data_IF_185014765205
#
_entry.id   IF_185014765205
#
_cell.length_a   1.000
_cell.length_b   1.000
_cell.length_c   1.000
_cell.angle_alpha   90.00
_cell.angle_beta   90.00
_cell.angle_gamma   90.00
#
_symmetry.space_group_name_H-M   'P 1'
#
loop_
_entity.id
_entity.type
_entity.pdbx_description
1 polymer ?
#
# COMPACT_ATOMS: atom_id res chain seq x y z
N UNK A 1 10.09 2.88 -9.63
CA UNK A 1 10.09 3.31 -10.77
C UNK A 1 11.19 3.85 -12.05
N UNK A 2 11.85 3.40 -13.20
CA UNK A 2 12.78 4.10 -14.04
C UNK A 2 12.91 5.26 -14.25
N UNK A 3 11.34 6.20 -14.81
CA UNK A 3 11.07 7.12 -15.43
C UNK A 3 11.15 8.11 -14.27
N UNK A 4 10.73 7.97 -12.74
CA UNK A 4 10.56 8.72 -11.69
C UNK A 4 11.93 9.32 -11.44
N UNK A 5 12.95 8.05 -11.28
CA UNK A 5 14.14 8.60 -10.98
C UNK A 5 15.23 8.97 -11.77
N UNK A 6 14.73 9.17 -13.55
CA UNK A 6 15.38 9.86 -14.00
C UNK A 6 15.53 11.07 -14.26
N UNK A 7 13.96 10.84 -14.30
CA UNK A 7 13.15 12.48 -14.31
C UNK A 7 13.66 13.21 -12.83
N UNK A 8 14.17 12.81 -11.52
CA UNK A 8 14.64 13.31 -11.05
C UNK A 8 16.09 13.64 -10.40
N UNK A 9 16.98 12.45 -11.33
CA UNK A 9 18.43 13.06 -11.60
C UNK A 9 18.36 13.96 -12.27
N UNK A 10 17.94 13.82 -13.21
CA UNK A 10 17.89 15.03 -14.18
C UNK A 10 17.19 16.45 -13.68
N UNK A 11 16.56 16.95 -12.57
CA UNK A 11 15.81 17.82 -11.59
C UNK A 11 14.44 18.31 -13.24
N UNK A 12 13.79 17.53 -13.43
CA UNK A 12 12.63 17.59 -14.17
C UNK A 12 11.31 17.89 -13.38
N UNK A 13 11.79 16.66 -11.71
CA UNK A 13 11.12 16.77 -10.90
C UNK A 13 11.49 17.31 -10.10
N UNK A 14 11.00 17.47 -9.05
CA UNK A 14 11.38 18.38 -7.25
C UNK A 14 10.94 17.29 -6.66
N UNK A 15 11.63 16.56 -5.40
CA UNK A 15 10.77 16.26 -4.29
C UNK A 15 9.96 16.93 -3.39
N UNK A 16 10.05 18.42 -3.21
CA UNK A 16 9.94 19.66 -2.82
C UNK A 16 8.63 19.92 -3.79
N UNK A 17 8.59 20.02 -5.13
CA UNK A 17 7.10 20.85 -5.55
C UNK A 17 6.20 19.40 -5.76
N UNK A 18 6.46 18.00 -5.37
CA UNK A 18 5.11 17.30 -5.23
C UNK A 18 4.56 16.81 -6.67
N UNK A 19 4.42 18.01 -7.86
CA UNK A 19 4.20 17.75 -8.73
C UNK A 19 4.22 16.22 -10.08
N UNK A 20 4.06 15.38 -9.59
CA UNK A 20 4.58 14.11 -10.78
C UNK A 20 3.54 14.20 -11.70
N UNK A 21 3.37 14.78 -12.63
CA UNK A 21 1.99 14.77 -12.87
C UNK A 21 2.02 13.30 -13.97
N UNK A 22 0.28 13.16 -13.53
CA UNK A 22 -0.43 12.14 -14.17
C UNK A 22 -1.84 12.35 -14.55
N UNK A 23 -2.07 12.49 -15.64
CA UNK A 23 -2.67 12.95 -16.38
C UNK A 23 -4.52 11.98 -15.67
N UNK A 24 -3.98 10.64 -15.03
CA UNK A 24 -5.16 9.82 -14.98
C UNK A 24 -5.98 9.99 -13.48
N UNK A 25 -7.37 9.87 -13.57
CA UNK A 25 -7.85 9.65 -12.24
C UNK A 25 -8.24 8.59 -11.40
N UNK A 26 -8.57 8.19 -10.69
CA UNK A 26 -8.64 7.09 -9.61
C UNK A 26 -9.15 5.90 -10.75
N UNK A 27 -10.16 5.97 -11.61
CA UNK A 27 -10.64 5.06 -12.49
C UNK A 27 -10.21 5.26 -13.56
N UNK A 28 -8.89 5.48 -13.64
CA UNK A 28 -7.97 4.90 -14.97
C UNK A 28 -8.51 5.47 -16.10
N UNK A 29 -9.35 6.95 -16.08
CA UNK A 29 -9.67 7.87 -16.97
C UNK A 29 -8.58 9.25 -17.25
N UNK A 30 -8.67 9.81 -18.29
CA UNK A 30 -8.17 11.31 -18.30
C UNK A 30 -8.70 12.18 -17.60
N UNK A 31 -7.98 12.85 -17.16
CA UNK A 31 -8.51 14.32 -16.56
C UNK A 31 -8.74 15.52 -17.28
N UNK A 32 -9.22 16.49 -17.32
CA UNK A 32 -9.32 18.38 -17.62
C UNK A 32 -8.50 18.72 -18.33
N UNK A 33 -6.44 17.90 -17.51
CA UNK A 33 -5.76 18.25 -18.55
C UNK A 33 -5.78 18.28 -19.57
N UNK A 34 -6.13 16.74 -19.83
CA UNK A 34 -6.18 16.27 -21.51
C UNK A 34 -7.43 16.74 -21.83
N UNK A 35 -7.77 17.39 -22.37
CA UNK A 35 -8.84 17.95 -23.18
C UNK A 35 -9.15 17.33 -24.63
N UNK A 36 -8.17 16.27 -25.07
CA UNK A 36 -8.56 15.39 -26.18
C UNK A 36 -8.99 14.32 -25.94
N UNK A 37 -8.79 13.75 -24.67
CA UNK A 37 -9.68 12.17 -24.32
C UNK A 37 -9.83 12.31 -23.05
N UNK A 38 -10.06 13.72 -22.49
CA UNK A 38 -10.97 13.73 -21.18
C UNK A 38 -12.12 12.46 -20.87
N UNK A 39 -12.43 12.19 -19.80
CA UNK A 39 -13.42 10.91 -19.54
C UNK A 39 -13.18 9.90 -20.43
N UNK A 40 -12.02 9.54 -21.03
CA UNK A 40 -11.80 8.55 -21.68
C UNK A 40 -10.65 7.46 -20.86
N UNK A 41 -11.23 6.33 -20.73
CA UNK A 41 -10.47 5.03 -20.34
C UNK A 41 -9.22 4.89 -20.78
N UNK A 42 -8.00 4.71 -20.21
CA UNK A 42 -6.39 4.94 -20.79
C UNK A 42 -6.21 3.84 -21.85
N UNK A 43 -6.78 2.55 -21.80
CA UNK A 43 -6.82 1.33 -22.95
C UNK A 43 -7.67 2.02 -24.24
N UNK A 44 -8.61 2.08 -24.02
CA UNK A 44 -9.46 2.71 -24.45
C UNK A 44 -9.41 3.60 -25.69
N UNK A 45 -8.45 4.70 -25.10
CA UNK A 45 -7.68 5.97 -25.53
C UNK A 45 -7.03 5.19 -26.43
N UNK A 46 -6.10 4.49 -26.12
CA UNK A 46 -4.94 4.27 -27.30
C UNK A 46 -5.33 4.01 -28.84
N UNK A 47 -6.72 3.88 -28.85
CA UNK A 47 -6.92 3.37 -30.66
C UNK A 47 -6.93 5.01 -31.85
N UNK A 48 -7.50 6.19 -30.43
CA UNK A 48 -8.43 7.64 -30.45
C UNK A 48 -6.56 8.18 -30.47
N UNK A 49 -5.53 7.83 -29.75
CA UNK A 49 -4.67 8.83 -29.67
C UNK A 49 -3.34 8.19 -31.18
N UNK A 50 -3.63 6.96 -31.28
CA UNK A 50 -3.04 6.28 -32.43
C UNK A 50 -3.39 7.22 -34.00
N UNK A 51 -5.16 7.30 -33.85
CA UNK A 51 -5.96 8.07 -34.82
C UNK A 51 -5.14 9.54 -34.78
N UNK A 52 -4.90 10.67 -33.93
CA UNK A 52 -4.31 11.74 -34.22
C UNK A 52 -2.84 11.83 -33.76
N UNK A 53 -2.09 10.89 -34.18
CA UNK A 53 -0.73 10.92 -34.16
C UNK A 53 -0.59 10.44 -36.16
N UNK A 54 -1.72 10.15 -36.21
CA UNK A 54 -1.46 9.83 -37.70
C UNK A 54 -1.82 11.01 -38.26
N UNK A 55 -2.88 11.76 -37.72
CA UNK A 55 -3.36 13.08 -38.86
C UNK A 55 -2.57 14.22 -38.19
N UNK A 56 -1.69 14.29 -37.20
CA UNK A 56 0.04 15.32 -36.84
C UNK A 56 0.67 14.68 -38.08
N UNK A 57 0.79 13.50 -38.40
CA UNK A 57 2.12 13.28 -39.12
C UNK A 57 3.18 12.96 -38.21
N UNK A 58 3.43 13.05 -36.95
CA UNK A 58 4.09 12.25 -36.11
C UNK A 58 4.05 10.55 -35.94
N UNK A 59 3.63 9.97 -36.26
CA UNK A 59 3.38 8.53 -35.93
C UNK A 59 4.80 7.97 -37.13
N UNK A 60 5.50 7.46 -36.99
CA UNK A 60 7.00 7.13 -37.76
C UNK A 60 6.89 5.34 -37.75
N UNK A 61 6.37 4.40 -37.13
CA UNK A 61 6.31 3.36 -36.95
C UNK A 61 5.02 2.56 -35.93
N UNK A 62 3.94 1.77 -36.62
CA UNK A 62 2.75 0.92 -36.08
C UNK A 62 3.31 -0.53 -36.11
N UNK A 63 3.41 -0.85 -35.09
CA UNK A 63 3.38 -2.25 -35.03
C UNK A 63 2.80 -3.21 -33.77
N UNK A 64 2.17 -4.47 -33.73
CA UNK A 64 1.91 -4.95 -32.56
C UNK A 64 2.96 -6.32 -32.03
N UNK A 65 3.12 -5.85 -30.66
CA UNK A 65 3.99 -6.95 -29.78
C UNK A 65 2.99 -7.68 -28.60
N UNK A 66 3.10 -8.81 -29.09
CA UNK A 66 2.78 -10.14 -28.18
C UNK A 66 4.14 -9.92 -26.69
N UNK A 67 3.58 -9.79 -25.88
CA UNK A 67 4.12 -9.92 -24.39
C UNK A 67 3.28 -9.86 -23.67
N UNK A 68 3.56 -10.67 -22.11
CA UNK A 68 2.65 -11.07 -21.08
C UNK A 68 3.15 -9.19 -20.29
N UNK A 69 1.66 -9.00 -19.79
CA UNK A 69 1.32 -7.84 -19.01
C UNK A 69 0.54 -8.01 -17.51
N UNK A 70 0.71 -7.20 -16.26
CA UNK A 70 0.20 -7.66 -15.04
C UNK A 70 -1.37 -7.50 -14.96
N UNK A 71 -1.86 -8.65 -14.14
CA UNK A 71 -3.47 -8.57 -13.94
C UNK A 71 -3.50 -8.48 -12.62
N UNK A 72 -4.87 -7.98 -12.31
CA UNK A 72 -5.53 -7.99 -11.02
C UNK A 72 -6.11 -9.08 -10.57
N UNK A 73 -5.18 -9.83 -9.77
CA UNK A 73 -5.40 -11.42 -9.01
C UNK A 73 -6.64 -11.53 -8.81
N UNK A 74 -7.22 -10.51 -8.51
CA UNK A 74 -8.85 -10.81 -7.88
C UNK A 74 -10.03 -10.72 -8.86
N UNK A 75 -9.88 -9.82 -10.01
CA UNK A 75 -10.80 -9.45 -10.55
C UNK A 75 -10.29 -9.72 -12.01
N UNK A 76 -9.28 -10.06 -12.89
CA UNK A 76 -8.60 -9.46 -14.32
C UNK A 76 -8.92 -8.56 -14.72
N UNK A 77 -8.02 -7.63 -14.02
CA UNK A 77 -8.43 -5.99 -14.85
C UNK A 77 -6.52 -6.02 -14.97
N UNK A 78 -6.60 -5.08 -16.27
CA UNK A 78 -5.81 -4.54 -16.26
C UNK A 78 -4.97 -3.84 -15.70
N UNK A 79 -3.69 -4.01 -14.78
CA UNK A 79 -3.17 -2.92 -13.52
C UNK A 79 -2.49 -1.79 -14.74
N UNK A 80 -2.34 -0.86 -13.85
CA UNK A 80 -1.96 0.41 -14.39
C UNK A 80 -0.78 1.08 -13.35
N UNK A 81 0.34 1.51 -13.94
CA UNK A 81 1.21 1.94 -12.95
C UNK A 81 0.87 3.34 -12.61
N UNK A 82 0.76 3.78 -11.44
CA UNK A 82 0.82 4.84 -11.14
C UNK A 82 1.25 5.76 -9.69
N UNK A 83 1.80 7.04 -10.02
CA UNK A 83 2.06 7.27 -8.76
C UNK A 83 0.85 8.13 -7.51
N UNK A 84 0.86 7.11 -6.75
CA UNK A 84 -0.20 7.50 -5.89
C UNK A 84 0.63 7.99 -4.06
N UNK A 85 -0.23 8.20 -3.18
CA UNK A 85 0.32 8.34 -1.98
C UNK A 85 0.43 7.18 -1.90
N UNK A 86 1.25 6.40 -0.50
CA UNK A 86 0.99 5.07 -0.09
C UNK A 86 1.76 5.08 1.03
N UNK A 87 1.35 3.87 1.91
CA UNK A 87 1.83 3.73 3.43
C UNK A 87 3.26 2.51 2.99
N UNK A 88 4.63 2.47 3.22
CA UNK A 88 5.48 1.57 2.91
C UNK A 88 5.88 1.28 4.68
N UNK A 89 6.55 0.18 4.61
CA UNK A 89 7.11 -0.60 5.89
C UNK A 89 8.73 -0.40 5.75
N UNK A 90 8.74 0.54 6.01
CA UNK A 90 10.32 0.87 6.09
C UNK A 90 11.32 0.06 6.98
N UNK A 91 12.20 -0.61 6.21
CA UNK A 91 13.34 -1.69 6.99
C UNK A 91 14.65 -0.79 7.72
N UNK A 92 14.54 0.24 7.15
CA UNK A 92 15.56 1.58 7.57
C UNK A 92 14.88 2.40 8.37
N UNK A 93 15.75 3.02 9.55
CA UNK A 93 14.72 4.27 10.15
C UNK A 93 14.83 5.48 9.79
N UNK A 94 13.82 5.86 9.37
CA UNK A 94 13.18 7.28 8.54
C UNK A 94 12.36 7.57 9.77
N UNK A 95 13.20 9.03 10.48
CA UNK A 95 12.45 9.95 11.73
C UNK A 95 11.93 10.30 11.79
N UNK A 96 10.65 10.31 10.56
CA UNK A 96 8.68 10.06 10.59
C UNK A 96 8.48 10.48 12.30
N UNK A 97 7.60 11.75 12.82
CA UNK A 97 7.06 11.69 14.05
C UNK A 97 5.30 11.16 13.71
N UNK A 98 5.30 10.04 13.82
CA UNK A 98 3.57 9.32 13.47
C UNK A 98 3.06 8.91 14.76
N UNK A 99 2.10 9.32 15.64
CA UNK A 99 1.39 8.72 16.55
C UNK A 99 0.81 7.10 16.16
N UNK A 100 1.34 6.55 16.54
CA UNK A 100 0.86 4.97 16.82
C UNK A 100 0.11 5.12 17.62
N UNK A 101 -0.91 4.28 17.81
CA UNK A 101 -1.55 4.02 18.56
C UNK A 101 -1.89 2.28 19.13
N UNK A 102 -1.20 2.01 19.43
CA UNK A 102 -1.08 0.57 20.23
C UNK A 102 -1.76 0.20 20.99
N UNK A 103 -2.91 -0.08 21.40
CA UNK A 103 -4.08 -0.32 22.68
C UNK A 103 -5.55 0.33 22.54
N UNK A 104 -6.37 -0.16 22.45
CA UNK A 104 -7.65 0.36 23.18
C UNK A 104 -7.35 1.00 24.36
N UNK A 105 -6.88 0.92 25.25
CA UNK A 105 -6.89 1.57 26.64
C UNK A 105 -5.08 3.21 26.13
N UNK A 106 -4.64 2.66 25.28
CA UNK A 106 -3.97 4.06 24.61
C UNK A 106 -4.83 5.01 24.07
N UNK A 107 -5.72 4.30 22.90
CA UNK A 107 -7.07 5.36 22.47
C UNK A 107 -7.66 6.03 23.07
N UNK A 108 -8.29 5.53 24.06
CA UNK A 108 -9.31 5.80 25.25
C UNK A 108 -8.72 6.95 25.87
N UNK A 109 -7.00 7.10 26.75
CA UNK A 109 -6.67 8.08 27.09
C UNK A 109 -6.33 9.03 26.25
N UNK A 110 -6.26 8.71 25.12
CA UNK A 110 -5.99 9.99 24.35
C UNK A 110 -6.67 10.66 23.68
N UNK A 111 -8.27 9.87 23.38
CA UNK A 111 -9.37 10.54 22.79
C UNK A 111 -10.39 11.07 24.16
N UNK A 112 -10.02 9.90 25.01
CA UNK A 112 -11.59 10.53 25.97
C UNK A 112 -12.60 9.03 25.63
N UNK A 113 -12.56 8.53 24.56
CA UNK A 113 -13.49 7.80 23.89
C UNK A 113 -13.24 6.13 24.54
N UNK A 114 -14.30 5.55 24.67
CA UNK A 114 -14.15 3.89 25.45
C UNK A 114 -14.60 3.53 23.90
N UNK A 115 -14.09 2.46 22.81
CA UNK A 115 -14.69 1.96 21.64
C UNK A 115 -14.76 0.52 22.02
N UNK A 116 -15.39 -0.41 22.03
CA UNK A 116 -15.41 -2.14 21.76
C UNK A 116 -15.17 -2.20 20.20
N UNK A 117 -15.67 -1.72 18.99
CA UNK A 117 -15.46 -2.06 18.25
C UNK A 117 -13.73 -1.06 17.20
N UNK A 118 -13.16 -1.80 16.80
CA UNK A 118 -12.05 -0.99 15.93
C UNK A 118 -11.81 -0.65 14.47
N UNK A 119 -13.23 -1.57 13.71
CA UNK A 119 -13.51 -1.58 12.53
C UNK A 119 -13.89 0.41 12.15
N UNK A 120 -12.76 0.29 10.95
CA UNK A 120 -13.27 1.49 9.89
C UNK A 120 -14.64 2.57 10.50
N UNK A 121 -15.63 2.09 10.39
CA UNK A 121 -16.88 2.96 10.53
C UNK A 121 -16.69 3.63 11.91
N UNK A 122 -16.29 3.44 12.98
CA UNK A 122 -15.69 3.69 14.16
C UNK A 122 -15.18 4.30 14.73
N UNK A 123 -13.86 4.08 13.98
CA UNK A 123 -12.73 4.66 14.64
C UNK A 123 -12.40 5.87 13.49
N UNK A 124 -12.67 6.17 12.24
CA UNK A 124 -12.60 7.08 11.22
C UNK A 124 -13.12 8.96 11.95
N UNK A 125 -14.13 8.64 12.77
CA UNK A 125 -14.76 9.72 13.66
C UNK A 125 -13.98 10.06 15.07
N UNK A 126 -12.99 8.93 15.52
CA UNK A 126 -12.33 9.83 16.40
C UNK A 126 -11.06 10.57 16.61
N UNK A 127 -11.29 11.70 17.15
CA UNK A 127 -10.30 12.55 16.86
C UNK A 127 -9.30 12.55 18.06
N UNK A 128 -7.74 12.87 18.04
CA UNK A 128 -6.86 12.75 19.14
C UNK A 128 -6.06 14.28 19.57
N UNK A 129 -6.53 14.93 20.72
CA UNK A 129 -5.67 16.74 20.73
C UNK A 129 -4.09 16.52 20.05
N UNK A 130 -3.79 17.38 19.45
CA UNK A 130 -1.83 17.36 19.03
C UNK A 130 -1.36 17.68 20.47
N UNK A 131 -0.33 16.81 20.32
CA UNK A 131 0.33 17.30 21.81
C UNK A 131 1.20 18.55 21.77
N UNK A 132 1.40 18.97 20.11
CA UNK A 132 2.07 19.68 19.84
C UNK A 132 1.63 21.55 19.35
N UNK A 133 0.27 21.42 19.20
CA UNK A 133 -0.36 22.72 18.69
C UNK A 133 -2.17 21.81 18.58
N UNK A 134 -2.84 23.11 18.64
CA UNK A 134 -4.07 23.84 18.52
C UNK A 134 -5.14 22.19 17.50
N UNK A 135 -4.44 21.56 16.90
CA UNK A 135 -4.80 21.23 15.67
C UNK A 135 -5.27 19.14 16.32
N UNK A 136 -6.84 19.24 16.01
CA UNK A 136 -7.41 17.71 15.62
C UNK A 136 -6.03 16.64 15.11
N UNK A 137 -5.74 15.87 15.65
CA UNK A 137 -5.32 15.11 14.65
C UNK A 137 -6.53 13.79 14.14
N UNK A 138 -6.70 13.06 12.77
CA UNK A 138 -7.42 12.33 12.26
C UNK A 138 -6.67 10.96 11.77
N UNK A 139 -7.55 9.88 12.03
CA UNK A 139 -7.06 8.57 11.74
C UNK A 139 -6.65 8.65 9.91
N UNK A 140 -6.03 8.04 9.32
CA UNK A 140 -5.06 7.80 7.70
C UNK A 140 -6.48 7.21 7.30
N UNK A 141 -6.90 7.28 6.17
CA UNK A 141 -8.41 6.88 5.71
C UNK A 141 -7.74 5.21 5.43
N UNK A 142 -6.28 4.79 4.99
CA UNK A 142 -5.99 3.54 4.36
C UNK A 142 -5.92 2.29 5.56
N UNK A 143 -6.39 1.55 4.78
CA UNK A 143 -6.50 0.31 5.85
C UNK A 143 -5.67 -0.36 4.97
N UNK A 144 -5.11 -1.55 6.40
CA UNK A 144 -4.22 -2.45 5.77
C UNK A 144 -4.59 -3.72 5.02
N UNK A 145 -3.10 -4.12 3.94
CA UNK A 145 -3.56 -4.96 2.89
C UNK A 145 -3.45 -6.30 4.03
N UNK A 146 -4.45 -7.36 3.17
CA UNK A 146 -4.77 -8.67 4.02
C UNK A 146 -3.94 -9.62 4.18
N UNK A 147 -3.16 -9.60 3.68
CA UNK A 147 -1.75 -10.38 3.30
C UNK A 147 -0.57 -10.21 4.83
N UNK A 148 -0.75 -8.22 5.21
CA UNK A 148 -0.45 -8.24 6.33
C UNK A 148 -1.21 -8.76 7.79
N UNK A 149 -2.50 -8.64 7.54
CA UNK A 149 -3.36 -9.48 8.61
C UNK A 149 -2.84 -10.78 8.65
N UNK A 150 -2.93 -11.13 7.71
CA UNK A 150 -2.63 -12.96 7.74
C UNK A 150 -1.16 -13.15 8.57
N UNK A 151 -0.02 -12.35 7.90
CA UNK A 151 1.07 -12.32 8.35
C UNK A 151 1.18 -12.13 10.23
N UNK A 152 0.11 -11.45 10.69
CA UNK A 152 0.02 -10.89 11.80
C UNK A 152 -0.20 -12.61 12.70
N UNK A 153 -0.76 -13.30 12.40
CA UNK A 153 -1.62 -14.57 12.81
C UNK A 153 -1.37 -14.80 13.94
N UNK A 154 0.32 -15.23 14.04
CA UNK A 154 1.28 -16.03 14.86
C UNK A 154 1.10 -15.57 16.08
N UNK A 155 1.25 -14.17 16.22
CA UNK A 155 1.22 -13.32 17.27
C UNK A 155 -0.48 -12.46 17.65
N UNK A 156 -1.11 -12.52 16.85
CA UNK A 156 -2.38 -11.86 17.06
C UNK A 156 -3.40 -12.97 17.48
N UNK A 157 -3.56 -14.25 17.00
CA UNK A 157 -4.31 -15.41 17.69
C UNK A 157 -4.37 -15.41 19.75
N UNK A 158 -3.29 -15.26 19.79
CA UNK A 158 -2.66 -15.45 21.44
C UNK A 158 -3.03 -14.11 21.93
N UNK A 159 -3.38 -13.25 21.13
CA UNK A 159 -3.91 -11.17 21.86
C UNK A 159 -2.05 -10.64 22.31
N UNK A 160 -0.84 -11.47 21.85
CA UNK A 160 0.14 -11.22 22.00
C UNK A 160 0.44 -9.67 21.72
N UNK A 161 0.94 -8.33 22.27
CA UNK A 161 1.73 -8.03 23.56
C UNK A 161 0.98 -7.71 24.72
N UNK A 162 -0.39 -8.63 24.66
CA UNK A 162 -1.48 -8.22 25.70
C UNK A 162 -1.53 -9.20 26.93
N UNK A 163 -1.81 -10.40 26.10
CA UNK A 163 -1.97 -11.73 26.68
C UNK A 163 -1.43 -13.05 26.27
N UNK A 164 -1.39 -13.85 26.60
CA UNK A 164 -0.80 -15.03 25.44
C UNK A 164 0.49 -15.36 25.40
N UNK A 165 1.26 -14.55 26.42
CA UNK A 165 2.96 -14.39 25.91
C UNK A 165 3.75 -15.89 26.44
N UNK A 166 2.86 -16.77 27.08
CA UNK A 166 3.58 -17.71 27.10
C UNK A 166 2.98 -18.79 26.54
N UNK A 167 1.90 -19.27 25.86
CA UNK A 167 1.76 -19.47 24.36
C UNK A 167 1.93 -18.79 23.45
N UNK A 168 2.38 -17.46 23.38
CA UNK A 168 3.48 -17.18 22.05
C UNK A 168 4.52 -17.72 22.12
N UNK A 169 5.07 -17.85 23.45
CA UNK A 169 6.99 -18.71 23.54
C UNK A 169 6.56 -20.00 23.38
N UNK A 170 5.87 -20.89 23.37
CA UNK A 170 5.55 -22.00 23.32
C UNK A 170 5.04 -22.48 21.90
N UNK A 171 4.66 -21.40 21.04
CA UNK A 171 4.49 -21.60 19.58
C UNK A 171 5.13 -21.11 18.41
N UNK A 172 6.08 -20.32 19.21
CA UNK A 172 7.17 -19.24 18.34
C UNK A 172 8.55 -19.62 18.42
N UNK A 173 9.68 -20.18 17.73
CA UNK A 173 9.32 -20.03 16.43
C UNK A 173 8.46 -21.50 16.04
N UNK A 174 7.52 -21.87 14.93
CA UNK A 174 6.55 -22.98 14.05
C UNK A 174 7.35 -23.94 13.91
N UNK A 175 7.34 -25.41 14.23
CA UNK A 175 7.93 -26.50 13.70
C UNK A 175 7.98 -26.81 12.37
N UNK A 176 6.72 -26.67 12.20
CA UNK A 176 6.16 -26.71 10.40
C UNK A 176 4.98 -26.20 9.76
N UNK A 177 4.74 -25.23 8.60
CA UNK A 177 4.01 -24.41 7.87
C UNK A 177 4.18 -25.60 6.52
N UNK A 178 2.58 -26.11 6.14
CA UNK A 178 2.62 -26.62 4.66
C UNK A 178 1.60 -25.82 4.45
N UNK A 179 1.58 -24.96 2.90
CA UNK A 179 1.11 -24.42 2.39
C UNK A 179 0.87 -24.75 0.33
N UNK A 180 0.01 -24.25 -0.10
CA UNK A 180 0.54 -24.37 -1.52
C UNK A 180 1.93 -24.06 -2.21
N UNK A 181 1.89 -24.21 -3.31
CA UNK A 181 3.15 -23.39 -4.07
C UNK A 181 2.57 -22.24 -4.24
N UNK A 182 1.52 -21.83 -4.80
CA UNK A 182 0.96 -20.79 -5.07
C UNK A 182 1.40 -19.63 -3.67
N UNK A 183 1.13 -20.13 -2.45
CA UNK A 183 2.41 -19.04 -1.46
C UNK A 183 3.48 -18.58 -1.17
N UNK A 184 4.29 -19.58 -2.10
CA UNK A 184 5.41 -18.88 -2.54
C UNK A 184 6.02 -17.35 -3.08
N UNK A 185 4.51 -17.39 -3.60
CA UNK A 185 4.39 -15.95 -4.25
C UNK A 185 3.53 -15.31 -3.21
N UNK A 186 2.14 -15.98 -3.34
CA UNK A 186 1.36 -15.16 -2.07
C UNK A 186 2.15 -15.09 -1.03
N UNK A 187 2.11 -13.51 -0.02
CA UNK A 187 2.20 -12.72 0.50
C UNK A 187 2.40 -13.71 2.02
N UNK A 188 1.76 -14.58 2.47
CA UNK A 188 1.67 -15.33 3.67
C UNK A 188 3.29 -15.79 3.91
N UNK A 189 3.78 -16.75 3.43
CA UNK A 189 5.14 -17.22 3.91
C UNK A 189 6.11 -16.12 3.35
N UNK A 190 5.99 -15.15 2.51
CA UNK A 190 7.36 -13.98 2.39
C UNK A 190 7.01 -12.92 3.51
N UNK A 191 5.81 -12.22 3.94
CA UNK A 191 5.12 -11.42 4.70
C UNK A 191 5.43 -11.99 6.40
N UNK A 192 5.11 -13.05 6.73
CA UNK A 192 5.17 -14.10 7.88
C UNK A 192 6.86 -14.00 7.82
N UNK A 193 7.04 -14.37 7.35
CA UNK A 193 9.02 -14.04 7.41
C UNK A 193 9.59 -12.72 7.60
N UNK A 194 9.34 -11.89 6.93
CA UNK A 194 9.67 -9.88 6.70
C UNK A 194 9.23 -9.46 7.80
N UNK A 195 7.78 -9.71 8.51
CA UNK A 195 7.38 -9.60 9.96
C UNK A 195 8.19 -9.69 11.45
N UNK A 196 8.21 -11.40 11.01
CA UNK A 196 8.51 -11.87 12.36
C UNK A 196 9.95 -11.59 12.31
N UNK A 197 10.69 -12.04 11.44
CA UNK A 197 12.24 -11.28 11.64
C UNK A 197 11.94 -10.19 11.71
N UNK A 198 11.49 -9.45 11.35
CA UNK A 198 11.73 -7.73 11.42
C UNK A 198 10.84 -7.07 12.78
N UNK A 199 10.48 -8.20 13.53
CA UNK A 199 9.57 -7.87 14.96
C UNK A 199 10.45 -8.64 15.91
N UNK A 200 10.88 -9.95 15.86
CA UNK A 200 11.67 -10.81 16.97
C UNK A 200 12.70 -11.09 16.40
N UNK A 201 13.66 -11.18 15.45
CA UNK A 201 14.81 -11.08 14.27
C UNK A 201 14.85 -12.66 15.02
N UNK A 202 14.23 -13.00 15.10
CA UNK A 202 13.88 -15.07 14.21
C UNK A 202 13.44 -15.07 13.34
N UNK A 203 13.85 -16.38 12.57
CA UNK A 203 12.80 -16.47 11.42
C UNK A 203 11.22 -17.43 12.42
N UNK A 204 10.51 -17.30 11.35
CA UNK A 204 8.74 -18.10 11.62
C UNK A 204 8.74 -19.18 12.17
N UNK A 205 9.76 -20.44 11.15
CA UNK A 205 9.77 -21.41 11.56
C UNK A 205 10.57 -22.08 11.40
N UNK A 206 11.04 -23.44 12.17
CA UNK A 206 12.20 -24.02 12.17
C UNK A 206 12.77 -24.33 11.06
N UNK A 207 14.14 -24.52 10.65
CA UNK A 207 14.75 -25.33 9.50
C UNK A 207 15.30 -26.81 9.80
#
# INVERSE_FOLDING_TARGET
>A
MHDYRVCLANGVINKDTGSVVCPIDAQCRFTDEIKDFQGQDVKYADKTIIKNLKESKRLVHQSVLKHSYPFCWKIDTLLIYRAIPSWFICVNDDGYKIVCVGSIEALKQLSGVSVDDIHRKIVDEITLPSRLGKDLLLRVSEVFECWFESGSELYALVQYPFDGHRTFIDIFPADFIAEGIDQTRGWFLYIIIVMLTALFDQLPFNC
#
